data_IF_371407012771
#
_entry.id   IF_371407012771
#
_cell.length_a   1.000
_cell.length_b   1.000
_cell.length_c   1.000
_cell.angle_alpha   90.00
_cell.angle_beta   90.00
_cell.angle_gamma   90.00
#
_symmetry.space_group_name_H-M   'P 1'
#
loop_
_entity.id
_entity.type
_entity.pdbx_description
1 polymer ?
#
# COMPACT_ATOMS: atom_id res chain seq x y z
N UNK A 1 11.36 -2.78 27.44
CA UNK A 1 10.55 -2.87 26.64
C UNK A 1 10.50 -2.41 25.44
N UNK A 2 10.24 -4.34 24.68
CA UNK A 2 11.37 -3.42 23.34
C UNK A 2 9.62 -3.05 22.57
N UNK A 3 10.08 -2.13 21.73
CA UNK A 3 9.32 -1.32 20.52
C UNK A 3 8.79 -1.93 19.99
N UNK A 4 6.95 -2.03 19.94
CA UNK A 4 5.99 -2.90 18.70
C UNK A 4 6.35 -2.18 17.58
N UNK A 5 7.09 -1.31 17.20
CA UNK A 5 7.45 -0.85 15.93
C UNK A 5 8.42 -0.93 15.14
N UNK A 6 9.48 -1.96 16.06
CA UNK A 6 10.68 -2.20 15.36
C UNK A 6 10.80 -3.26 14.31
N UNK A 7 11.16 -3.15 12.88
CA UNK A 7 11.12 -3.66 12.40
C UNK A 7 11.12 -5.21 12.49
N UNK A 8 11.97 -6.02 13.32
CA UNK A 8 12.24 -7.30 13.81
C UNK A 8 10.98 -8.07 14.41
N UNK A 9 10.23 -6.94 14.97
CA UNK A 9 9.08 -7.02 16.25
C UNK A 9 7.93 -7.75 15.22
N UNK A 10 7.62 -6.29 14.42
CA UNK A 10 7.05 -6.34 13.49
C UNK A 10 6.92 -7.43 12.57
N UNK A 11 8.13 -8.58 11.72
CA UNK A 11 8.27 -9.32 11.16
C UNK A 11 7.91 -10.26 11.87
N UNK A 12 8.26 -10.72 13.09
CA UNK A 12 7.92 -11.73 13.80
C UNK A 12 6.64 -11.59 13.96
N UNK A 13 5.89 -10.88 14.25
CA UNK A 13 4.44 -10.68 14.78
C UNK A 13 3.66 -11.13 13.11
N UNK A 14 4.10 -10.86 12.37
CA UNK A 14 3.63 -11.12 11.12
C UNK A 14 3.74 -12.78 10.77
N UNK A 15 5.04 -13.27 11.20
CA UNK A 15 5.63 -14.26 10.97
C UNK A 15 4.60 -15.39 12.10
N UNK A 16 3.71 -15.14 13.19
CA UNK A 16 3.10 -15.80 14.15
C UNK A 16 1.35 -15.67 13.53
N UNK A 17 1.18 -14.42 12.53
CA UNK A 17 -0.02 -14.47 12.43
C UNK A 17 -0.58 -14.38 10.84
N UNK A 18 0.54 -15.47 10.30
CA UNK A 18 0.20 -15.43 8.54
C UNK A 18 -0.78 -15.68 8.10
N UNK A 19 -1.59 -16.80 9.03
CA UNK A 19 -3.00 -17.24 8.07
C UNK A 19 -3.84 -16.50 8.55
N UNK A 20 -4.10 -15.52 9.43
CA UNK A 20 -4.93 -14.21 9.68
C UNK A 20 -5.10 -12.99 9.44
N UNK A 21 -3.67 -12.55 8.33
CA UNK A 21 -3.22 -10.95 8.04
C UNK A 21 -4.71 -10.59 7.05
N UNK A 22 -5.04 -9.38 7.39
CA UNK A 22 -6.21 -8.41 6.88
C UNK A 22 -5.88 -8.64 5.11
N UNK A 23 -6.85 -8.89 4.33
CA UNK A 23 -6.82 -9.42 3.09
C UNK A 23 -7.79 -8.22 2.62
N UNK A 24 -7.97 -7.06 2.87
CA UNK A 24 -9.14 -6.35 2.45
C UNK A 24 -8.56 -4.58 2.77
N UNK A 25 -8.90 -3.94 2.37
CA UNK A 25 -8.47 -2.04 2.65
C UNK A 25 -8.64 -1.82 4.15
N UNK A 26 -10.07 -2.41 4.16
CA UNK A 26 -10.83 -1.90 5.48
C UNK A 26 -10.28 -2.25 6.81
N UNK A 27 -9.52 -3.94 6.88
CA UNK A 27 -8.66 -4.68 7.70
C UNK A 27 -7.56 -4.04 8.01
N UNK A 28 -7.09 -3.73 6.58
CA UNK A 28 -5.58 -3.23 6.59
C UNK A 28 -5.64 -1.86 7.54
N UNK A 29 -6.79 -0.84 7.46
CA UNK A 29 -7.00 0.38 7.91
C UNK A 29 -6.75 0.39 9.81
N UNK A 30 -7.05 -0.56 10.32
CA UNK A 30 -6.91 -1.22 11.46
C UNK A 30 -5.59 -1.08 12.36
N UNK A 31 -4.50 -1.23 10.86
CA UNK A 31 -3.18 -1.42 11.77
C UNK A 31 -2.80 -0.41 11.20
N UNK A 32 -1.62 -0.12 12.41
CA UNK A 32 -0.90 1.05 11.78
C UNK A 32 0.47 1.06 11.17
N UNK A 33 0.44 2.24 10.41
CA UNK A 33 1.18 2.19 8.71
C UNK A 33 2.13 1.65 9.30
N UNK A 34 3.51 1.38 10.30
CA UNK A 34 4.82 0.76 10.08
C UNK A 34 4.39 -0.85 9.71
N UNK A 35 2.98 -1.63 10.29
CA UNK A 35 2.45 -2.76 9.89
C UNK A 35 1.65 -2.87 8.54
N UNK A 36 1.12 -1.93 7.78
CA UNK A 36 0.09 -2.60 6.66
C UNK A 36 1.31 -2.52 5.79
N UNK A 37 2.42 -2.35 5.85
CA UNK A 37 3.44 -2.33 4.66
C UNK A 37 3.70 -3.65 4.40
N UNK A 38 4.10 -4.47 6.13
CA UNK A 38 4.91 -5.36 6.16
C UNK A 38 3.81 -6.52 5.96
N UNK A 39 2.75 -5.87 6.13
CA UNK A 39 1.22 -6.90 6.11
C UNK A 39 1.38 -7.43 4.42
N UNK A 40 0.85 -6.25 3.70
CA UNK A 40 0.92 -6.44 2.65
C UNK A 40 2.29 -7.09 1.78
N UNK A 41 3.43 -6.78 2.16
CA UNK A 41 4.60 -7.26 1.48
C UNK A 41 4.46 -8.87 2.16
N UNK A 42 3.86 -9.52 3.19
CA UNK A 42 3.50 -11.01 3.43
C UNK A 42 2.42 -11.50 2.63
N UNK A 43 1.58 -10.90 1.78
CA UNK A 43 0.76 -11.56 1.41
C UNK A 43 0.49 -12.20 -0.01
N UNK A 44 -0.01 -13.29 -0.37
CA UNK A 44 -0.17 -13.96 -1.87
C UNK A 44 -0.10 -12.60 -3.33
N UNK A 45 0.42 -12.68 -4.43
CA UNK A 45 0.45 -11.60 -5.05
C UNK A 45 -1.24 -11.32 -5.91
N UNK A 46 -2.13 -12.25 -5.52
CA UNK A 46 -3.39 -11.66 -6.06
C UNK A 46 -4.50 -10.55 -4.88
N UNK A 47 -4.05 -11.18 -3.56
CA UNK A 47 -4.38 -10.48 -2.23
C UNK A 47 -3.62 -9.23 -1.91
N UNK A 48 -2.07 -8.87 -2.69
CA UNK A 48 -1.82 -7.74 -2.88
C UNK A 48 -2.51 -6.64 -3.49
N UNK A 49 -2.69 -7.29 -4.81
CA UNK A 49 -3.22 -6.75 -6.07
C UNK A 49 -4.57 -6.38 -5.82
N UNK A 50 -5.26 -7.18 -5.25
CA UNK A 50 -6.65 -6.47 -4.71
C UNK A 50 -6.79 -5.73 -3.68
N UNK A 51 -6.07 -5.67 -2.50
CA UNK A 51 -5.38 -4.56 -1.47
C UNK A 51 -5.59 -3.38 -2.42
N UNK A 52 -4.44 -3.37 -3.28
CA UNK A 52 -3.93 -2.03 -3.88
C UNK A 52 -5.22 -1.49 -4.96
N UNK A 53 -5.94 -2.41 -5.34
CA UNK A 53 -6.88 -2.12 -6.36
C UNK A 53 -8.38 -1.21 -5.63
N UNK A 54 -8.45 -1.85 -4.31
CA UNK A 54 -9.51 -1.05 -3.36
C UNK A 54 -9.12 0.43 -2.99
N UNK A 55 -7.59 0.22 -2.71
CA UNK A 55 -6.78 1.65 -2.36
C UNK A 55 -6.95 2.93 -3.90
N UNK A 56 -6.31 2.08 -4.79
CA UNK A 56 -6.62 3.60 -5.90
C UNK A 56 -8.02 3.58 -6.41
N UNK A 57 -9.05 2.36 -5.73
CA UNK A 57 -10.39 3.13 -6.14
C UNK A 57 -10.68 4.13 -4.97
N UNK A 58 -10.52 4.63 -4.00
CA UNK A 58 -10.46 5.61 -3.09
C UNK A 58 -10.29 6.98 -3.41
N UNK A 59 -9.08 6.94 -4.70
CA UNK A 59 -8.17 7.99 -5.15
C UNK A 59 -9.43 8.24 -6.76
N UNK A 60 -10.05 7.11 -7.43
CA UNK A 60 -10.88 7.63 -7.90
C UNK A 60 -12.54 7.57 -7.82
N UNK A 61 -12.86 7.70 -6.89
CA UNK A 61 -14.32 7.91 -6.49
C UNK A 61 -14.67 9.45 -6.46
N UNK A 62 -15.89 9.78 -6.81
CA UNK A 62 -16.60 11.35 -6.90
C UNK A 62 -15.60 12.22 -5.58
N UNK A 63 -15.46 12.91 -5.62
CA UNK A 63 -15.10 13.80 -4.59
C UNK A 63 -13.39 13.31 -4.21
N UNK A 64 -12.85 12.73 -5.07
CA UNK A 64 -11.14 12.56 -4.99
C UNK A 64 -10.39 13.83 -5.47
N UNK A 65 -9.25 14.13 -4.57
CA UNK A 65 -8.84 15.45 -4.71
C UNK A 65 -7.97 15.45 -5.86
N UNK A 66 -7.96 14.51 -6.40
CA UNK A 66 -6.87 14.32 -7.81
C UNK A 66 -7.24 14.98 -9.48
N UNK A 67 -6.47 15.64 -9.71
CA UNK A 67 -6.70 15.90 -10.92
C UNK A 67 -7.65 15.55 -12.31
N UNK A 68 -7.69 15.36 -13.05
CA UNK A 68 -8.00 14.46 -14.26
C UNK A 68 -7.00 13.40 -14.73
N UNK A 69 -5.62 14.30 -14.78
CA UNK A 69 -4.29 14.00 -15.17
C UNK A 69 -4.08 12.66 -14.44
N UNK A 70 -4.55 13.13 -12.87
CA UNK A 70 -3.68 11.99 -11.87
C UNK A 70 -4.45 11.05 -11.74
N UNK A 71 -5.67 11.16 -11.48
CA UNK A 71 -6.69 9.93 -11.54
C UNK A 71 -6.27 9.38 -13.04
N UNK A 72 -6.06 9.86 -14.40
CA UNK A 72 -5.78 8.94 -15.91
C UNK A 72 -4.63 8.26 -15.45
N UNK A 73 -3.31 8.64 -14.52
CA UNK A 73 -2.51 7.90 -14.41
C UNK A 73 -2.73 6.61 -13.43
N UNK A 74 -3.46 6.93 -12.13
CA UNK A 74 -4.05 6.06 -11.30
C UNK A 74 -4.57 5.23 -11.74
N UNK A 75 -5.43 5.08 -12.88
CA UNK A 75 -6.16 4.02 -13.75
C UNK A 75 -5.00 3.45 -14.31
N UNK A 76 -4.14 3.91 -15.46
CA UNK A 76 -2.87 3.16 -15.25
C UNK A 76 -2.28 2.34 -14.74
N UNK A 77 -1.43 3.02 -13.44
CA UNK A 77 -0.97 2.42 -12.47
C UNK A 77 -1.79 1.25 -11.56
N UNK A 78 -3.10 1.08 -11.89
CA UNK A 78 -3.84 0.37 -11.13
C UNK A 78 -4.07 -0.96 -12.57
N UNK A 79 -3.79 -0.86 -13.64
CA UNK A 79 -3.47 -1.59 -15.01
C UNK A 79 -1.84 -2.73 -14.69
N UNK A 80 -1.17 -1.95 -14.05
CA UNK A 80 0.10 -2.25 -13.91
C UNK A 80 0.39 -3.42 -12.77
N UNK A 81 -0.75 -3.75 -11.71
CA UNK A 81 -0.48 -4.20 -10.53
C UNK A 81 -0.59 -5.89 -10.73
N UNK A 82 -0.94 -6.37 -11.84
CA UNK A 82 -0.49 -8.09 -12.01
C UNK A 82 1.00 -8.07 -12.07
N UNK A 83 1.47 -6.77 -13.14
CA UNK A 83 3.07 -7.05 -13.15
C UNK A 83 3.63 -6.71 -12.30
N UNK A 84 3.32 -5.59 -11.50
CA UNK A 84 3.92 -5.07 -10.11
C UNK A 84 4.04 -5.43 -8.90
N UNK A 85 2.89 -6.96 -8.65
CA UNK A 85 2.53 -8.07 -7.66
C UNK A 85 3.13 -9.49 -8.15
N UNK A 86 3.80 -9.34 -9.38
CA UNK A 86 4.08 -10.88 -10.06
C UNK A 86 5.02 -11.06 -8.89
N UNK A 87 5.44 -12.41 -9.25
CA UNK A 87 7.31 -13.06 -8.20
C UNK A 87 8.25 -12.47 -9.43
N UNK A 88 7.72 -12.10 -10.22
CA UNK A 88 8.89 -11.62 -11.08
C UNK A 88 9.50 -10.22 -11.07
N UNK A 89 10.66 -9.80 -9.83
CA UNK A 89 10.86 -9.18 -9.05
C UNK A 89 12.07 -8.06 -10.42
N UNK A 90 12.16 -8.52 -11.60
CA UNK A 90 13.10 -7.61 -12.41
C UNK A 90 12.17 -6.92 -13.44
N UNK A 91 10.85 -7.68 -13.82
CA UNK A 91 9.72 -7.13 -14.22
C UNK A 91 9.15 -5.62 -13.61
N UNK A 92 8.72 -6.26 -12.24
CA UNK A 92 8.27 -5.71 -11.21
C UNK A 92 8.84 -4.01 -11.26
N UNK A 93 10.32 -4.40 -10.82
CA UNK A 93 11.33 -3.11 -10.92
C UNK A 93 11.47 -2.48 -12.16
N UNK A 94 11.68 -2.89 -13.28
CA UNK A 94 11.83 -2.38 -14.56
C UNK A 94 10.33 -1.50 -15.02
N UNK A 95 9.14 -2.21 -14.00
CA UNK A 95 7.61 -1.54 -14.50
C UNK A 95 7.56 -0.44 -13.54
N UNK A 96 8.15 -0.72 -12.47
CA UNK A 96 7.62 0.23 -11.24
C UNK A 96 8.64 1.70 -11.52
N UNK A 97 10.07 1.46 -11.67
CA UNK A 97 10.75 2.69 -12.60
C UNK A 97 10.25 3.51 -13.42
N UNK A 98 9.75 3.01 -14.91
CA UNK A 98 9.42 3.18 -15.55
C UNK A 98 7.36 4.35 -14.84
N UNK A 99 6.85 3.60 -14.25
CA UNK A 99 5.65 4.22 -13.45
C UNK A 99 6.28 5.73 -13.08
N UNK A 100 7.38 5.56 -12.32
CA UNK A 100 7.93 6.08 -11.22
C UNK A 100 8.16 7.64 -11.74
N UNK A 101 8.55 7.31 -13.04
CA UNK A 101 9.21 8.47 -13.87
C UNK A 101 8.36 9.62 -14.38
N UNK A 102 6.98 9.03 -14.80
CA UNK A 102 5.95 9.08 -15.10
C UNK A 102 5.42 10.17 -14.25
N UNK A 103 4.71 9.52 -12.64
CA UNK A 103 4.70 10.07 -11.58
C UNK A 103 4.67 11.19 -11.57
N UNK A 104 6.61 11.60 -11.18
CA UNK A 104 7.16 12.37 -10.93
C UNK A 104 6.69 13.85 -11.14
N UNK A 105 6.23 14.57 -12.65
CA UNK A 105 5.98 15.34 -13.15
C UNK A 105 4.41 15.45 -12.98
N UNK A 106 3.35 14.58 -12.30
CA UNK A 106 2.32 14.57 -12.29
C UNK A 106 1.77 14.79 -10.42
N UNK A 107 2.55 14.45 -9.90
CA UNK A 107 2.30 14.50 -8.04
C UNK A 107 3.43 15.05 -7.53
N UNK A 108 3.04 15.76 -6.72
CA UNK A 108 3.93 16.96 -5.60
C UNK A 108 4.51 15.12 -4.57
N UNK A 109 5.34 15.51 -3.66
CA UNK A 109 5.85 14.25 -2.83
C UNK A 109 5.10 14.01 -2.26
N UNK A 110 3.77 14.56 -1.45
CA UNK A 110 2.98 14.83 -0.30
C UNK A 110 1.97 13.69 -1.34
N UNK A 111 1.26 14.49 -2.36
CA UNK A 111 0.49 13.82 -2.92
C UNK A 111 0.69 12.14 -3.16
N UNK A 112 2.13 11.93 -3.69
CA UNK A 112 2.92 10.65 -4.36
C UNK A 112 3.00 9.36 -2.69
N UNK A 113 3.02 10.16 -2.07
CA UNK A 113 2.96 9.57 -0.60
C UNK A 113 1.99 8.92 -0.43
N UNK A 114 0.63 9.93 -0.35
CA UNK A 114 -0.63 9.64 0.10
C UNK A 114 -1.63 8.67 -1.08
N UNK A 115 -0.45 8.77 -2.41
CA UNK A 115 -1.24 7.65 -3.77
C UNK A 115 -0.26 6.50 -3.71
N UNK A 116 1.16 6.35 -3.34
CA UNK A 116 1.77 5.38 -3.41
C UNK A 116 2.37 4.82 -2.58
N UNK A 117 2.62 5.52 -1.65
CA UNK A 117 3.69 5.61 -0.82
C UNK A 117 3.03 4.67 0.84
N UNK A 118 1.87 4.73 0.96
CA UNK A 118 0.81 4.00 1.98
C UNK A 118 -0.04 3.66 1.56
N UNK A 119 -0.35 2.63 1.81
CA UNK A 119 -1.99 1.57 2.14
C UNK A 119 -2.61 2.16 2.98
N UNK A 120 -3.97 2.33 2.54
CA UNK A 120 -5.28 2.91 3.56
C UNK A 120 -5.14 4.13 3.82
N UNK A 121 -5.92 4.33 4.79
CA UNK A 121 -6.48 5.73 5.26
C UNK A 121 -5.19 6.29 5.74
N UNK A 122 -5.10 7.26 5.99
CA UNK A 122 -4.29 8.06 6.99
C UNK A 122 -4.38 8.16 8.59
N UNK A 123 -3.48 7.80 9.10
CA UNK A 123 -3.68 7.67 10.49
C UNK A 123 -4.12 8.86 11.55
N UNK A 124 -5.33 8.49 12.56
CA UNK A 124 -5.49 9.77 13.41
C UNK A 124 -4.45 10.53 14.12
N UNK A 125 -4.33 11.55 14.43
CA UNK A 125 -3.58 12.32 15.64
C UNK A 125 -3.14 11.52 16.35
N UNK A 126 -1.97 10.84 16.85
CA UNK A 126 -1.58 9.92 18.43
C UNK A 126 -1.36 8.77 17.32
N UNK A 127 -1.83 8.26 16.31
CA UNK A 127 -1.05 6.76 15.88
C UNK A 127 -2.25 5.63 15.92
N UNK A 128 -2.59 4.62 15.41
CA UNK A 128 -2.74 3.55 16.10
C UNK A 128 -2.47 2.59 16.96
N UNK A 129 -2.53 1.74 17.54
CA UNK A 129 -2.03 1.00 19.14
C UNK A 129 -1.45 -0.45 17.99
N UNK A 130 -0.43 -0.90 18.25
CA UNK A 130 0.03 -2.05 18.18
C UNK A 130 -0.64 -2.96 18.06
N UNK A 131 -0.63 -4.26 17.62
CA UNK A 131 -1.72 -5.16 17.77
C UNK A 131 -1.08 -6.06 18.46
N UNK A 132 -1.85 -6.84 19.24
CA UNK A 132 -1.73 -7.48 20.41
C UNK A 132 -0.38 -8.61 20.48
N UNK A 133 0.11 -9.29 21.12
CA UNK A 133 1.01 -10.09 20.40
C UNK A 133 0.77 -11.66 20.15
#
# INVERSE_FOLDING_TARGET
>A
MRDPFDPNEIQAWIAAHRDALPRTLGELGTFPVPYRGAIVRALPPPAREAIWREHFGEFLAPGSPLSPAQQAFVREAMAELPVLMADDLAAARARGGALEARMAPLFSREEAARVFGMVGPPEPPGGLPAPPR
#
